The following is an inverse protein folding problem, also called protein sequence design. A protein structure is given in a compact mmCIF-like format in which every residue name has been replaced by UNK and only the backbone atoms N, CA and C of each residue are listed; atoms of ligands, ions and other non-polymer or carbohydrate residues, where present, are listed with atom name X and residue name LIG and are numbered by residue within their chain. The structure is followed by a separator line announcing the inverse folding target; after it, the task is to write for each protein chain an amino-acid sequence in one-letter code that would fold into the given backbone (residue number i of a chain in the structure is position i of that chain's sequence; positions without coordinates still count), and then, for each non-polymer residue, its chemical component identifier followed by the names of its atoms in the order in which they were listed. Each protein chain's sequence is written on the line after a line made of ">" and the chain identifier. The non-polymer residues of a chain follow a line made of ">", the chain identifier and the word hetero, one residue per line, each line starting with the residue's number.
data_IF_307288481401
#
_entry.id   IF_307288481401
#
_cell.length_a   1.000
_cell.length_b   1.000
_cell.length_c   1.000
_cell.angle_alpha   90.00
_cell.angle_beta   90.00
_cell.angle_gamma   90.00
#
_symmetry.space_group_name_H-M   'P 1'
#
loop_
_entity.id
_entity.type
_entity.pdbx_description
1 polymer ?
#
# COMPACT_ATOMS: atom_id res chain seq x y z
N UNK A 1 -18.11 11.30 9.47
CA UNK A 1 -18.26 10.91 8.10
C UNK A 1 -17.95 9.79 7.90
N UNK A 2 -18.77 8.88 8.15
CA UNK A 2 -18.34 7.30 7.52
C UNK A 2 -18.29 7.09 6.51
N UNK A 3 -16.79 6.61 6.40
CA UNK A 3 -16.61 6.67 4.65
C UNK A 3 -17.39 5.03 4.13
N UNK A 4 -17.99 4.34 5.04
CA UNK A 4 -19.06 3.39 4.29
C UNK A 4 -20.52 3.29 4.51
N UNK A 5 -21.13 3.06 3.56
CA UNK A 5 -22.49 2.46 3.70
C UNK A 5 -22.86 1.51 5.13
N UNK A 6 -23.81 2.19 5.94
CA UNK A 6 -24.45 1.54 7.24
C UNK A 6 -24.93 -0.05 7.20
N UNK A 7 -25.29 -0.68 5.72
CA UNK A 7 -25.39 -2.28 5.77
C UNK A 7 -24.36 -2.86 5.21
N UNK A 8 -23.34 -2.24 5.34
CA UNK A 8 -21.69 -2.84 5.10
C UNK A 8 -21.11 -2.63 6.09
N UNK A 9 -21.67 -2.02 7.65
CA UNK A 9 -21.04 -2.43 8.38
C UNK A 9 -20.79 -3.28 8.89
N UNK A 10 -19.63 -4.18 9.80
CA UNK A 10 -18.99 -5.16 10.34
C UNK A 10 -18.55 -5.12 11.45
N UNK A 11 -17.82 -4.25 11.87
CA UNK A 11 -17.24 -4.18 13.11
C UNK A 11 -18.35 -2.82 14.11
N UNK A 12 -18.10 -3.35 15.49
CA UNK A 12 -18.50 -2.59 16.28
C UNK A 12 -17.32 -2.40 17.30
N UNK A 13 -17.31 -1.20 18.66
CA UNK A 13 -16.82 -0.85 19.63
C UNK A 13 -16.32 -2.42 20.83
N UNK A 14 -17.24 -3.09 20.26
CA UNK A 14 -17.48 -4.30 21.49
C UNK A 14 -16.41 -5.29 21.12
N UNK A 15 -16.37 -5.57 19.44
CA UNK A 15 -14.89 -6.06 18.83
C UNK A 15 -13.27 -5.88 19.03
N UNK A 16 -13.61 -4.74 20.35
CA UNK A 16 -12.24 -4.07 20.70
C UNK A 16 -11.81 -4.01 22.13
N UNK A 17 -13.21 -4.18 22.84
CA UNK A 17 -12.73 -4.44 24.17
C UNK A 17 -11.83 -5.08 24.56
N UNK A 18 -11.97 -6.45 24.42
CA UNK A 18 -10.66 -7.43 24.58
C UNK A 18 -9.64 -7.74 23.78
N UNK A 19 -9.65 -7.01 22.88
CA UNK A 19 -8.54 -7.08 21.38
C UNK A 19 -7.68 -5.92 22.22
N UNK A 20 -7.97 -4.61 22.35
CA UNK A 20 -7.35 -3.45 22.81
C UNK A 20 -8.18 -2.85 24.20
N UNK A 21 -8.10 -3.51 25.40
CA UNK A 21 -8.84 -2.14 26.08
C UNK A 21 -7.90 -1.61 27.19
N UNK A 22 -6.77 -1.23 26.39
CA UNK A 22 -6.08 0.16 26.91
C UNK A 22 -6.71 1.43 26.13
N UNK A 23 -7.43 1.08 25.22
CA UNK A 23 -8.36 2.14 24.28
C UNK A 23 -9.54 2.45 24.67
N UNK A 24 -9.72 3.80 25.04
CA UNK A 24 -11.05 4.32 25.37
C UNK A 24 -12.11 4.31 24.25
N UNK A 25 -13.47 3.93 24.75
CA UNK A 25 -14.47 3.32 24.04
C UNK A 25 -14.62 4.25 22.86
N UNK A 26 -14.87 5.61 22.59
CA UNK A 26 -14.55 6.54 22.04
C UNK A 26 -13.04 6.20 21.11
N UNK A 27 -12.15 5.77 20.80
CA UNK A 27 -11.30 5.42 20.29
C UNK A 27 -11.57 3.92 19.60
N UNK A 28 -11.99 2.65 20.30
CA UNK A 28 -12.65 1.81 20.20
C UNK A 28 -13.49 1.94 18.73
N UNK A 29 -14.42 2.68 19.07
CA UNK A 29 -15.18 3.14 18.02
C UNK A 29 -14.52 3.82 16.17
N UNK A 30 -13.62 4.82 16.67
CA UNK A 30 -12.86 5.05 15.49
C UNK A 30 -12.20 4.02 14.82
N UNK A 31 -11.47 2.88 15.54
CA UNK A 31 -10.97 1.75 14.96
C UNK A 31 -11.96 1.26 14.11
N UNK A 32 -13.25 0.86 14.83
CA UNK A 32 -14.28 0.13 14.25
C UNK A 32 -15.01 0.89 12.54
N UNK A 33 -15.04 2.33 12.72
CA UNK A 33 -15.13 2.68 11.79
C UNK A 33 -13.94 3.10 10.64
N UNK A 34 -12.86 2.91 10.95
CA UNK A 34 -11.71 2.16 10.25
C UNK A 34 -11.49 1.35 9.59
N UNK A 35 -11.62 0.03 10.10
CA UNK A 35 -11.76 -1.30 9.39
C UNK A 35 -13.13 -1.53 9.15
N UNK A 36 -14.17 -0.97 9.00
CA UNK A 36 -15.10 -1.05 8.43
C UNK A 36 -14.78 -0.21 7.10
N UNK A 37 -14.88 0.89 6.66
CA UNK A 37 -14.26 1.56 6.04
C UNK A 37 -13.04 0.79 5.20
N UNK A 38 -12.20 0.22 5.50
CA UNK A 38 -11.19 -1.18 4.99
C UNK A 38 -11.44 -2.24 4.43
N UNK A 39 -12.24 -2.73 4.61
CA UNK A 39 -13.10 -3.98 4.16
C UNK A 39 -13.95 -3.53 3.62
N UNK A 40 -14.89 -2.34 3.72
CA UNK A 40 -15.27 -2.07 2.33
C UNK A 40 -14.61 -1.24 0.97
N UNK A 41 -13.66 -1.25 1.28
CA UNK A 41 -12.76 -0.83 0.25
C UNK A 41 -12.08 -1.80 -0.52
N UNK A 42 -11.81 -2.79 0.62
CA UNK A 42 -11.17 -3.82 0.04
C UNK A 42 -12.37 -4.51 -1.12
N UNK A 43 -13.94 -4.44 -0.51
CA UNK A 43 -14.86 -4.86 -1.68
C UNK A 43 -14.80 -4.16 -2.76
N UNK A 44 -14.90 -3.20 -2.93
CA UNK A 44 -15.06 -2.42 -4.03
C UNK A 44 -14.19 -2.65 -5.04
N UNK A 45 -12.60 -2.77 -4.50
CA UNK A 45 -10.93 -3.21 -5.18
C UNK A 45 -11.44 -4.61 -6.00
N UNK A 46 -12.16 -5.65 -4.96
CA UNK A 46 -12.76 -7.18 -5.88
C UNK A 46 -13.43 -6.90 -6.93
N UNK A 47 -14.44 -5.89 -7.11
CA UNK A 47 -15.01 -5.64 -7.82
C UNK A 47 -14.86 -4.97 -9.41
N UNK A 48 -13.97 -4.10 -9.02
CA UNK A 48 -12.88 -3.70 -10.01
C UNK A 48 -12.29 -4.47 -10.78
N UNK A 49 -11.21 -5.73 -10.21
CA UNK A 49 -11.15 -6.24 -10.41
C UNK A 49 -11.75 -7.71 -11.31
N UNK A 50 -12.92 -7.73 -10.78
CA UNK A 50 -13.59 -8.94 -11.47
C UNK A 50 -13.99 -8.36 -12.69
N UNK A 51 -14.36 -7.25 -13.00
CA UNK A 51 -14.90 -6.21 -14.32
C UNK A 51 -13.36 -6.34 -15.64
N UNK A 52 -12.13 -6.74 -14.87
CA UNK A 52 -11.08 -6.87 -15.52
C UNK A 52 -10.31 -8.51 -16.12
N UNK A 53 -11.23 -9.26 -15.22
CA UNK A 53 -11.17 -10.87 -15.55
C UNK A 53 -10.53 -11.82 -16.45
N UNK A 54 -11.90 -11.23 -17.39
CA UNK A 54 -11.80 -11.37 -18.60
C UNK A 54 -11.11 -10.68 -19.71
N UNK A 55 -10.75 -10.04 -19.74
CA UNK A 55 -9.68 -8.71 -20.56
C UNK A 55 -8.32 -9.40 -20.11
N UNK A 56 -7.63 -8.69 -21.02
CA UNK A 56 -6.29 -8.79 -21.42
C UNK A 56 -5.84 -7.29 -20.67
N UNK A 57 -5.62 -7.36 -19.39
CA UNK A 57 -5.39 -6.54 -18.04
C UNK A 57 -4.50 -6.92 -17.03
N UNK A 58 -3.79 -5.49 -16.76
CA UNK A 58 -2.83 -5.69 -15.99
C UNK A 58 -3.81 -4.67 -14.67
N UNK A 59 -3.36 -4.63 -13.05
CA UNK A 59 -4.06 -3.67 -12.52
C UNK A 59 -2.80 -3.59 -11.19
N UNK A 60 -2.45 -2.27 -11.17
CA UNK A 60 -1.00 -1.85 -10.12
C UNK A 60 -2.01 -0.87 -9.09
N UNK A 61 -1.98 -1.46 -7.63
CA UNK A 61 -2.61 -0.92 -6.37
C UNK A 61 -1.68 -0.32 -5.82
N UNK A 62 -1.50 1.04 -5.34
CA UNK A 62 -0.61 1.47 -4.60
C UNK A 62 -1.77 2.69 -3.67
N UNK A 63 -2.25 2.44 -2.02
CA UNK A 63 -2.43 3.86 -1.65
C UNK A 63 -1.45 4.93 -1.50
N UNK A 64 -2.09 6.19 -1.26
CA UNK A 64 -0.99 6.96 -0.95
C UNK A 64 -0.13 7.54 -0.01
N UNK A 65 -0.61 6.72 0.81
CA UNK A 65 0.32 7.20 2.82
C UNK A 65 -0.61 6.00 3.44
N UNK A 66 0.07 5.86 4.19
CA UNK A 66 -0.45 5.11 5.24
C UNK A 66 -0.94 5.68 6.53
N UNK A 67 -1.87 5.03 7.97
CA UNK A 67 -2.20 5.95 8.97
C UNK A 67 -1.52 5.05 9.81
N UNK A 68 -1.37 5.61 11.31
CA UNK A 68 -1.37 5.42 12.84
C UNK A 68 -2.64 5.55 13.12
N UNK A 69 -2.95 4.15 13.61
CA UNK A 69 -5.16 3.98 14.70
C UNK A 69 -4.32 3.27 16.12
N UNK A 70 -3.69 4.25 16.58
CA UNK A 70 -3.52 3.96 18.28
C UNK A 70 -2.62 3.00 18.12
N UNK A 71 -1.58 2.79 17.70
CA UNK A 71 -0.38 1.43 17.90
C UNK A 71 0.62 1.97 18.75
N UNK A 72 0.63 0.62 19.66
CA UNK A 72 1.49 0.92 20.75
C UNK A 72 0.94 1.73 21.45
N UNK A 73 2.14 2.29 22.31
CA UNK A 73 1.48 3.47 23.29
C UNK A 73 1.37 4.87 23.09
N UNK A 74 1.35 5.20 21.94
CA UNK A 74 1.86 6.29 21.02
C UNK A 74 0.44 7.18 20.91
N UNK A 75 -0.73 6.45 20.97
CA UNK A 75 -1.91 7.28 21.25
C UNK A 75 -2.43 8.18 20.28
N UNK A 76 -1.66 7.96 19.05
CA UNK A 76 -2.33 9.03 17.96
C UNK A 76 -3.32 8.28 16.92
N UNK A 77 -3.82 9.18 16.23
CA UNK A 77 -4.85 8.46 15.20
C UNK A 77 -4.47 9.17 13.81
N UNK A 78 -4.56 9.33 12.84
CA UNK A 78 -3.89 9.61 11.33
C UNK A 78 -2.44 9.88 10.94
N UNK A 79 -1.99 10.82 10.79
CA UNK A 79 -1.10 11.26 10.08
C UNK A 79 -0.16 12.12 11.24
N UNK A 80 0.68 11.91 11.83
CA UNK A 80 1.87 13.24 12.31
C UNK A 80 2.60 13.55 11.37
N UNK A 81 2.05 14.44 10.48
CA UNK A 81 3.56 15.04 9.73
C UNK A 81 4.07 16.04 9.97
N UNK A 82 4.20 16.59 11.44
CA UNK A 82 6.15 16.97 12.20
C UNK A 82 6.18 16.47 12.89
N UNK A 83 6.12 15.10 13.12
CA UNK A 83 6.59 14.28 13.81
C UNK A 83 8.44 13.69 13.76
N UNK A 84 8.85 13.86 14.42
CA UNK A 84 10.55 13.34 13.83
C UNK A 84 10.17 11.92 13.60
N UNK A 85 11.01 11.58 12.68
CA UNK A 85 10.23 10.11 11.57
C UNK A 85 11.18 9.01 12.56
N UNK A 86 10.65 8.53 13.63
CA UNK A 86 11.20 6.90 13.79
C UNK A 86 10.89 6.30 13.23
N UNK A 87 11.33 4.80 13.70
CA UNK A 87 11.21 3.44 13.14
C UNK A 87 9.48 3.30 13.17
N UNK A 88 8.62 3.21 14.54
CA UNK A 88 7.05 3.23 14.46
C UNK A 88 6.37 3.65 13.60
N UNK A 89 6.67 5.42 13.28
CA UNK A 89 6.22 6.39 12.85
C UNK A 89 6.44 5.74 10.90
N UNK A 90 7.41 5.27 10.73
CA UNK A 90 7.88 5.32 9.54
C UNK A 90 7.23 3.99 9.17
N UNK A 91 6.82 2.96 9.84
CA UNK A 91 6.13 1.55 9.93
C UNK A 91 4.59 1.97 9.64
N UNK A 92 3.97 2.84 10.51
CA UNK A 92 2.75 3.05 10.14
C UNK A 92 2.12 3.83 9.07
N UNK A 93 2.88 5.32 8.80
CA UNK A 93 2.91 5.63 7.68
C UNK A 93 2.80 6.07 6.54
N UNK A 94 4.47 5.51 6.37
CA UNK A 94 5.05 5.03 5.10
C UNK A 94 5.37 3.47 4.49
N UNK A 95 4.94 2.48 5.26
CA UNK A 95 4.91 1.20 4.81
C UNK A 95 3.08 1.05 4.54
N UNK A 96 2.81 0.98 2.97
CA UNK A 96 1.73 0.84 2.19
C UNK A 96 1.92 -0.17 1.71
N UNK A 97 0.42 -0.94 1.79
CA UNK A 97 0.03 -2.23 0.77
C UNK A 97 0.70 -2.02 -0.55
N UNK A 98 1.66 -2.50 -1.53
CA UNK A 98 1.34 -2.49 -2.81
C UNK A 98 1.42 -3.56 -3.62
N UNK A 99 0.43 -3.72 -4.47
CA UNK A 99 0.61 -5.02 -5.04
C UNK A 99 -0.02 -4.56 -6.87
N UNK A 100 0.78 -5.45 -7.20
CA UNK A 100 0.19 -6.12 -8.73
C UNK A 100 -0.75 -7.46 -9.26
N UNK A 101 -1.56 -7.45 -9.43
CA UNK A 101 -2.84 -8.10 -10.28
C UNK A 101 -2.99 -8.46 -11.82
N UNK A 102 -2.74 -9.53 -12.07
CA UNK A 102 -2.57 -9.77 -13.59
C UNK A 102 -4.02 -10.31 -13.83
N UNK A 103 -5.19 -10.30 -15.00
CA UNK A 103 -5.68 -11.44 -15.38
C UNK A 103 -5.05 -12.96 -16.08
N UNK A 104 -5.69 -13.41 -16.29
CA UNK A 104 -5.43 -14.96 -16.83
C UNK A 104 -4.98 -14.82 -18.53
N UNK A 105 -5.74 -13.88 -19.00
CA UNK A 105 -5.14 -13.62 -20.31
C UNK A 105 -3.96 -13.01 -20.45
N UNK A 106 -3.76 -11.84 -19.52
CA UNK A 106 -2.71 -11.01 -19.10
C UNK A 106 -1.34 -11.86 -18.90
N UNK A 107 -1.20 -12.62 -18.08
CA UNK A 107 -0.19 -13.73 -17.62
C UNK A 107 0.35 -14.55 -18.67
N UNK A 108 -1.02 -15.53 -19.55
CA UNK A 108 -0.99 -16.01 -21.12
C UNK A 108 0.33 -15.27 -21.48
N UNK A 109 -0.57 -13.77 -21.95
CA UNK A 109 -0.10 -12.84 -23.39
C UNK A 109 1.67 -12.66 -23.14
N UNK A 110 1.97 -12.48 -21.62
CA UNK A 110 3.07 -11.56 -21.00
C UNK A 110 3.35 -12.85 -20.00
N UNK A 111 4.14 -13.72 -20.30
CA UNK A 111 4.78 -14.91 -19.61
C UNK A 111 5.83 -14.22 -19.30
N UNK A 112 7.01 -13.70 -19.53
CA UNK A 112 8.05 -13.16 -19.22
C UNK A 112 7.52 -12.06 -18.27
N UNK A 113 6.93 -11.07 -18.64
CA UNK A 113 6.33 -9.60 -17.32
C UNK A 113 6.13 -10.45 -16.44
N UNK A 114 5.10 -11.43 -16.21
CA UNK A 114 4.62 -11.79 -15.38
C UNK A 114 5.58 -12.57 -13.93
N UNK A 115 6.68 -13.42 -14.84
CA UNK A 115 8.18 -14.05 -13.99
C UNK A 115 8.64 -12.58 -13.40
N UNK A 116 8.72 -11.44 -14.00
CA UNK A 116 9.46 -10.64 -13.48
C UNK A 116 8.70 -9.58 -12.39
N UNK A 117 7.81 -9.62 -12.57
CA UNK A 117 6.62 -9.11 -11.54
C UNK A 117 6.58 -10.32 -9.89
N UNK A 118 6.22 -11.68 -10.59
CA UNK A 118 6.50 -12.60 -9.11
C UNK A 118 7.87 -12.58 -8.57
N UNK A 119 9.17 -12.56 -9.19
CA UNK A 119 10.52 -12.41 -8.99
C UNK A 119 10.46 -11.23 -8.08
N UNK A 120 10.18 -10.08 -8.48
CA UNK A 120 10.38 -8.88 -7.72
C UNK A 120 9.27 -8.51 -6.44
N UNK A 121 8.40 -9.75 -6.04
CA UNK A 121 7.52 -9.39 -4.80
C UNK A 121 8.45 -9.30 -3.38
N UNK A 122 9.55 -9.29 -2.98
CA UNK A 122 10.21 -8.94 -1.90
C UNK A 122 11.21 -8.22 -2.01
N UNK A 123 11.27 -7.26 -3.40
CA UNK A 123 12.54 -6.44 -3.35
C UNK A 123 11.80 -5.04 -2.84
N UNK A 124 12.56 -4.56 -1.96
CA UNK A 124 12.04 -3.02 -1.60
C UNK A 124 11.94 -1.92 -2.34
N UNK A 125 10.70 -1.36 -2.37
CA UNK A 125 10.49 -0.25 -3.36
C UNK A 125 10.00 0.67 -2.73
N UNK A 126 9.72 2.34 -3.52
CA UNK A 126 9.47 3.08 -2.99
C UNK A 126 8.85 4.02 -4.18
N UNK A 127 7.35 4.49 -3.82
CA UNK A 127 6.87 5.20 -4.75
C UNK A 127 6.86 6.52 -5.82
N UNK A 128 8.33 7.23 -5.27
CA UNK A 128 8.70 8.14 -6.20
C UNK A 128 9.78 7.21 -7.26
N UNK A 129 9.44 6.34 -7.32
CA UNK A 129 10.35 5.26 -8.42
C UNK A 129 8.93 4.72 -9.23
N UNK A 130 7.62 5.14 -8.79
CA UNK A 130 6.41 4.40 -9.66
C UNK A 130 6.22 4.60 -11.33
N UNK A 131 6.36 6.08 -11.30
CA UNK A 131 6.29 6.35 -12.99
C UNK A 131 7.54 5.40 -14.01
N UNK A 132 8.12 5.30 -13.31
CA UNK A 132 9.24 4.07 -14.06
C UNK A 132 8.92 2.86 -14.56
N UNK A 133 7.88 2.30 -13.48
CA UNK A 133 7.23 1.08 -13.38
C UNK A 133 6.13 1.09 -14.38
N UNK A 134 5.20 2.12 -14.15
CA UNK A 134 4.10 2.24 -14.78
C UNK A 134 4.38 2.39 -16.28
N UNK A 135 5.21 3.46 -16.91
CA UNK A 135 5.70 3.46 -18.13
C UNK A 135 6.44 2.06 -19.25
N UNK A 136 7.08 1.37 -18.13
CA UNK A 136 7.31 0.07 -18.46
C UNK A 136 6.33 -0.98 -18.60
N UNK A 137 5.05 -1.64 -17.66
CA UNK A 137 3.85 -1.75 -17.87
C UNK A 137 3.45 -1.47 -18.86
N UNK A 138 3.23 0.09 -19.29
CA UNK A 138 2.55 0.67 -20.28
C UNK A 138 3.36 0.41 -21.68
N UNK A 139 4.47 0.11 -21.72
CA UNK A 139 5.59 0.03 -22.76
C UNK A 139 5.79 1.11 -23.26
N UNK A 140 5.50 2.62 -22.47
CA UNK A 140 5.79 3.76 -23.10
C UNK A 140 7.48 4.16 -22.86
N UNK A 141 7.91 4.60 -23.88
CA UNK A 141 9.62 5.38 -23.82
C UNK A 141 9.40 6.40 -23.51
N UNK A 142 9.85 6.87 -22.21
CA UNK A 142 10.51 8.57 -22.11
C UNK A 142 11.54 8.57 -21.88
N UNK A 143 12.11 10.04 -22.15
CA UNK A 143 13.18 10.83 -22.03
C UNK A 143 13.81 10.44 -20.72
N UNK A 144 13.06 10.41 -19.39
CA UNK A 144 13.41 10.54 -18.07
C UNK A 144 12.85 9.06 -17.96
N UNK A 145 13.09 8.03 -18.74
CA UNK A 145 12.68 6.75 -17.99
C UNK A 145 14.73 6.08 -17.57
N UNK A 146 14.07 5.76 -16.23
CA UNK A 146 15.41 5.64 -15.63
C UNK A 146 15.49 3.63 -15.48
N UNK A 147 16.09 2.36 -15.88
CA UNK A 147 15.91 1.09 -15.75
C UNK A 147 16.07 0.87 -14.48
N UNK A 148 17.07 1.66 -13.69
CA UNK A 148 17.39 1.08 -12.19
C UNK A 148 16.45 1.71 -11.07
N UNK A 149 15.99 2.11 -11.71
CA UNK A 149 14.14 2.87 -10.80
C UNK A 149 12.90 2.01 -10.87
N UNK A 150 13.03 0.80 -11.89
CA UNK A 150 11.94 0.06 -12.44
C UNK A 150 12.41 -1.29 -11.92
N UNK A 151 11.35 -1.32 -10.88
CA UNK A 151 11.18 -2.71 -9.62
C UNK A 151 11.26 -3.99 -10.84
N UNK A 152 10.71 -4.00 -11.93
CA UNK A 152 10.62 -5.27 -12.84
C UNK A 152 11.92 -5.36 -13.80
N UNK A 153 12.56 -4.41 -13.93
CA UNK A 153 13.74 -3.78 -14.72
C UNK A 153 15.20 -4.83 -13.74
N UNK A 154 16.35 -5.78 -14.80
CA UNK A 154 17.72 -6.60 -14.48
C UNK A 154 18.29 -6.13 -13.84
N UNK A 155 18.66 -4.66 -14.37
CA UNK A 155 19.05 -3.36 -13.74
C UNK A 155 18.46 -2.50 -12.45
N UNK A 156 16.98 -3.13 -11.61
CA UNK A 156 16.87 -2.48 -10.71
C UNK A 156 17.78 -2.53 -9.70
N UNK A 157 18.11 -1.48 -8.71
CA UNK A 157 19.06 -0.94 -7.91
C UNK A 157 18.44 -1.34 -6.47
N UNK A 158 18.21 -2.40 -5.64
CA UNK A 158 17.55 -3.05 -4.62
C UNK A 158 18.51 -2.36 -3.27
N UNK A 159 18.93 -1.65 -3.67
CA UNK A 159 20.03 -0.95 -2.28
C UNK A 159 19.68 0.77 -2.32
N UNK A 160 18.87 0.80 -3.44
CA UNK A 160 18.81 2.50 -3.13
C UNK A 160 18.15 2.81 -1.97
N UNK A 161 18.65 4.13 -1.74
CA UNK A 161 18.41 4.66 -0.57
C UNK A 161 16.78 4.83 -0.51
N UNK A 162 16.12 4.48 0.62
CA UNK A 162 14.68 5.12 0.84
C UNK A 162 14.55 6.46 1.88
N UNK A 163 14.96 7.37 1.22
CA UNK A 163 14.61 8.38 1.70
C UNK A 163 13.64 9.14 2.14
N UNK A 164 12.70 9.59 3.01
CA UNK A 164 11.41 9.62 3.83
C UNK A 164 11.42 11.23 4.32
N UNK A 165 10.27 11.94 3.67
CA UNK A 165 10.78 13.55 3.62
C UNK A 165 12.07 14.42 3.12
N UNK A 166 12.84 13.70 2.33
CA UNK A 166 14.16 14.21 2.08
C UNK A 166 15.29 14.19 2.51
N UNK A 167 15.29 13.56 4.27
CA UNK A 167 16.05 13.56 5.38
C UNK A 167 16.35 11.98 6.08
N UNK A 168 15.57 11.53 6.22
CA UNK A 168 15.56 10.33 6.84
C UNK A 168 15.33 9.09 5.87
N UNK A 169 17.07 8.30 5.93
CA UNK A 169 16.63 7.06 5.31
C UNK A 169 15.87 5.97 6.21
N UNK A 170 15.16 5.43 5.54
CA UNK A 170 14.67 4.19 5.98
C UNK A 170 15.31 2.91 6.31
N UNK A 171 16.20 2.67 5.75
CA UNK A 171 17.02 1.84 5.68
C UNK A 171 17.61 1.60 6.96
N UNK A 172 17.77 3.00 7.60
CA UNK A 172 18.48 3.05 9.10
C UNK A 172 18.07 3.46 10.19
N UNK A 173 16.54 2.74 10.37
CA UNK A 173 15.77 3.39 10.90
C UNK A 173 15.83 2.23 12.33
N UNK A 174 16.48 1.21 11.89
CA UNK A 174 16.27 0.02 12.81
C UNK A 174 16.94 0.16 14.29
#
# INVERSE_FOLDING_TARGET
>A
NKRYPLNRKRFTYEDYTDFRPELTKKRQMILADYDNATVYNDSILNQILKRFEDQNAIVVYVPDHGEECYEGNRGFYCRNHSGKIDYDLARYEFEIPFWIWASRSYRRTHPDLWNAILSAKDKPFMTDALPHLLLYLAGISAPDYHAEYNLLSPSYDVNRPRILKGSTDYNHLK
#
